data_IF_983260004349
#
_entry.id   IF_983260004349
#
_cell.length_a   1.000
_cell.length_b   1.000
_cell.length_c   1.000
_cell.angle_alpha   90.00
_cell.angle_beta   90.00
_cell.angle_gamma   90.00
#
_symmetry.space_group_name_H-M   'P 1'
#
loop_
_entity.id
_entity.type
_entity.pdbx_description
1 polymer ?
#
# COMPACT_ATOMS: atom_id res chain seq x y z
N UNK A 1 2.56 33.35 4.48
CA UNK A 1 1.75 33.08 5.32
C UNK A 1 1.60 31.71 4.56
N UNK A 2 1.10 30.22 4.92
CA UNK A 2 1.11 29.39 4.63
C UNK A 2 -0.68 29.03 5.18
N UNK A 3 -0.90 29.18 4.13
CA UNK A 3 -3.07 28.87 4.17
C UNK A 3 -2.82 27.27 4.57
N UNK A 4 -2.80 26.65 5.57
CA UNK A 4 -3.31 25.24 5.83
C UNK A 4 -5.05 25.33 5.23
N UNK A 5 -5.43 24.40 5.44
CA UNK A 5 -7.37 23.98 5.12
C UNK A 5 -7.35 24.83 6.60
N UNK A 6 -8.23 25.97 6.56
CA UNK A 6 -8.47 26.47 7.67
C UNK A 6 -10.16 25.99 8.01
N UNK A 7 -10.26 25.89 9.11
CA UNK A 7 -11.50 25.78 9.85
C UNK A 7 -11.94 26.98 9.92
N UNK A 8 -13.10 27.85 9.28
CA UNK A 8 -12.99 29.13 9.48
C UNK A 8 -14.08 29.06 10.61
N UNK A 9 -14.14 29.96 11.52
CA UNK A 9 -14.87 30.13 12.89
C UNK A 9 -16.18 31.01 12.42
N UNK A 10 -17.26 30.50 12.37
CA UNK A 10 -18.14 31.01 12.27
C UNK A 10 -18.50 31.85 13.74
N UNK A 11 -19.25 33.16 13.47
CA UNK A 11 -19.69 34.19 14.34
C UNK A 11 -20.02 33.50 15.99
N UNK A 12 -20.20 32.27 16.07
CA UNK A 12 -20.56 31.49 17.24
C UNK A 12 -19.51 30.55 17.87
N UNK A 13 -18.56 30.72 17.76
CA UNK A 13 -17.48 30.45 18.18
C UNK A 13 -17.31 28.20 17.36
N UNK A 14 -18.11 28.05 16.85
CA UNK A 14 -17.83 26.50 16.33
C UNK A 14 -17.15 27.03 14.71
N UNK A 15 -16.74 25.44 14.57
CA UNK A 15 -16.00 25.22 13.41
C UNK A 15 -16.39 24.80 12.85
N UNK A 16 -16.81 25.74 11.48
CA UNK A 16 -17.85 25.19 10.40
C UNK A 16 -16.73 24.58 9.19
N UNK A 17 -17.41 23.18 8.49
CA UNK A 17 -16.21 22.72 8.27
C UNK A 17 -17.00 22.65 6.33
N UNK A 18 -16.13 24.06 5.82
CA UNK A 18 -16.23 24.17 4.44
C UNK A 18 -16.74 22.90 3.70
N UNK A 19 -17.87 22.79 3.13
CA UNK A 19 -18.14 21.28 2.80
C UNK A 19 -17.11 20.91 1.57
N UNK A 20 -17.01 21.68 0.54
CA UNK A 20 -16.16 21.76 -0.62
C UNK A 20 -15.11 20.89 -0.38
N UNK A 21 -14.00 21.90 0.73
CA UNK A 21 -12.88 21.12 1.13
C UNK A 21 -12.84 19.92 1.58
N UNK A 22 -13.98 19.99 2.77
CA UNK A 22 -14.04 18.55 3.12
C UNK A 22 -13.83 17.07 2.00
N UNK A 23 -14.73 17.08 0.92
CA UNK A 23 -14.77 16.14 -0.03
C UNK A 23 -13.68 16.06 -0.67
N UNK A 24 -12.55 17.45 -0.78
CA UNK A 24 -11.65 16.58 -1.21
C UNK A 24 -10.76 16.40 -0.19
N UNK A 25 -10.42 16.61 1.06
CA UNK A 25 -10.16 15.81 1.93
C UNK A 25 -10.22 14.09 1.97
N UNK A 26 -11.29 13.79 2.15
CA UNK A 26 -11.91 12.72 1.90
C UNK A 26 -11.72 11.60 0.93
N UNK A 27 -12.01 12.70 -0.37
CA UNK A 27 -11.01 12.24 -1.68
C UNK A 27 -9.73 11.47 -1.78
N UNK A 28 -8.63 12.71 -0.90
CA UNK A 28 -7.96 12.14 -0.98
C UNK A 28 -7.21 10.68 0.41
N UNK A 29 -7.96 10.53 1.22
CA UNK A 29 -7.91 9.61 2.26
C UNK A 29 -8.25 8.00 1.42
N UNK A 30 -9.61 8.25 0.65
CA UNK A 30 -9.72 7.45 -0.09
C UNK A 30 -8.63 6.88 -1.21
N UNK A 31 -8.60 7.82 -1.93
CA UNK A 31 -7.30 7.49 -2.76
C UNK A 31 -5.96 6.81 -2.26
N UNK A 32 -5.68 7.40 -1.07
CA UNK A 32 -4.38 6.96 -0.50
C UNK A 32 -4.83 5.53 -0.17
N UNK A 33 -5.64 5.29 0.86
CA UNK A 33 -6.04 4.04 1.11
C UNK A 33 -6.26 2.43 -0.18
N UNK A 34 -7.00 3.31 -1.04
CA UNK A 34 -6.65 2.28 -2.27
C UNK A 34 -5.17 1.88 -3.15
N UNK A 35 -4.49 2.64 -2.34
CA UNK A 35 -2.97 2.24 -2.88
C UNK A 35 -2.37 3.20 -3.81
N UNK A 36 -2.86 4.01 -4.09
CA UNK A 36 -2.61 5.32 -4.39
C UNK A 36 -0.94 5.64 -4.13
N UNK A 37 0.29 6.12 -4.56
CA UNK A 37 1.11 6.96 -4.14
C UNK A 37 0.87 8.34 -4.12
N UNK A 38 1.64 9.31 -3.27
CA UNK A 38 1.39 11.28 -3.45
C UNK A 38 2.03 11.37 -4.24
N UNK A 39 2.49 11.16 -5.39
CA UNK A 39 2.66 11.30 -6.27
C UNK A 39 1.44 11.16 -7.49
N UNK A 40 1.08 9.70 -7.41
CA UNK A 40 0.00 9.62 -8.09
C UNK A 40 -1.64 10.16 -7.75
N UNK A 41 -1.99 10.58 -6.61
CA UNK A 41 -2.54 11.64 -5.69
C UNK A 41 -2.54 13.33 -6.25
N UNK A 42 -1.63 13.66 -6.45
CA UNK A 42 -0.98 14.24 -6.90
C UNK A 42 -1.50 14.93 -8.55
N UNK A 43 -1.35 14.25 -9.16
CA UNK A 43 -1.15 13.47 -10.54
C UNK A 43 -3.03 13.73 -11.00
N UNK A 44 -3.70 13.04 -10.18
CA UNK A 44 -4.91 12.57 -10.21
C UNK A 44 -5.72 14.02 -9.97
N UNK A 45 -5.63 14.85 -8.74
CA UNK A 45 -6.00 16.09 -8.59
C UNK A 45 -5.88 17.45 -9.78
N UNK A 46 -4.70 16.97 -10.26
CA UNK A 46 -4.21 17.75 -10.96
C UNK A 46 -5.32 17.67 -12.48
N UNK A 47 -5.03 16.14 -13.17
CA UNK A 47 -5.88 16.26 -13.99
C UNK A 47 -7.49 16.43 -13.73
N UNK A 48 -7.73 16.39 -12.42
CA UNK A 48 -9.39 16.97 -11.64
C UNK A 48 -9.49 17.96 -11.99
N UNK A 49 -8.62 18.62 -12.05
CA UNK A 49 -8.17 20.38 -12.10
C UNK A 49 -8.54 21.33 -10.66
N UNK A 50 -7.80 20.68 -9.73
CA UNK A 50 -8.28 20.68 -8.06
C UNK A 50 -6.88 21.49 -7.58
N UNK A 51 -6.98 23.04 -7.56
CA UNK A 51 -5.96 23.68 -7.08
C UNK A 51 -5.57 23.39 -5.58
N UNK A 52 -4.20 23.49 -5.34
CA UNK A 52 -4.05 23.24 -3.80
C UNK A 52 -4.97 25.15 -3.51
N UNK A 53 -5.18 24.71 -1.84
CA UNK A 53 -5.38 26.22 -1.41
C UNK A 53 -4.41 26.93 -1.24
N UNK A 54 -2.82 26.97 -1.73
CA UNK A 54 -1.76 27.99 -1.88
C UNK A 54 -1.90 28.76 -3.73
N UNK A 55 -3.16 27.84 -4.14
CA UNK A 55 -3.52 28.29 -5.55
C UNK A 55 -2.42 27.77 -6.91
N UNK A 56 -1.29 26.58 -6.51
CA UNK A 56 -0.79 25.77 -7.10
C UNK A 56 -1.84 24.83 -8.31
N UNK A 57 -1.42 24.54 -9.72
CA UNK A 57 -2.06 23.48 -10.07
C UNK A 57 -2.10 22.30 -9.34
N UNK A 58 -0.90 21.83 -9.43
CA UNK A 58 -0.25 20.27 -9.10
C UNK A 58 0.22 20.29 -7.43
N UNK A 59 -0.43 19.78 -6.63
CA UNK A 59 0.34 19.17 -5.17
C UNK A 59 1.20 19.05 -5.26
N UNK A 60 1.87 19.10 -3.94
CA UNK A 60 3.40 19.21 -3.66
C UNK A 60 2.98 17.40 -2.85
N UNK A 61 3.94 16.66 -2.48
CA UNK A 61 4.06 15.32 -2.24
C UNK A 61 3.80 15.71 -0.56
N UNK A 62 5.43 16.59 -0.48
CA UNK A 62 4.95 17.04 1.35
C UNK A 62 3.19 17.69 1.56
N UNK A 63 3.02 18.60 1.18
CA UNK A 63 1.72 19.11 1.63
C UNK A 63 0.61 18.21 1.58
N UNK A 64 -0.02 17.03 0.56
CA UNK A 64 -0.68 16.02 0.46
C UNK A 64 0.00 14.60 1.57
N UNK A 65 0.90 14.48 2.03
CA UNK A 65 1.68 14.11 2.96
C UNK A 65 1.39 14.63 4.83
N UNK A 66 1.51 15.85 4.96
CA UNK A 66 0.89 16.28 6.04
C UNK A 66 -0.43 16.68 6.25
N UNK A 67 -1.68 16.71 4.90
CA UNK A 67 -2.58 16.58 5.28
C UNK A 67 -3.21 15.10 6.12
N UNK A 68 -2.50 14.39 5.22
CA UNK A 68 -2.64 12.85 5.55
C UNK A 68 -2.57 12.73 6.94
N UNK A 69 -1.19 13.08 7.69
CA UNK A 69 -1.17 13.01 9.04
C UNK A 69 -1.98 14.06 10.24
N UNK A 70 -2.93 14.71 9.46
CA UNK A 70 -3.62 16.46 9.99
C UNK A 70 -4.34 14.97 10.96
N UNK A 71 -4.25 15.37 12.49
CA UNK A 71 -5.57 14.56 13.14
C UNK A 71 -6.45 15.63 13.41
N UNK A 72 -6.68 17.07 13.04
CA UNK A 72 -7.50 17.68 13.15
C UNK A 72 -8.80 17.33 12.07
N UNK A 73 -8.64 16.66 11.26
CA UNK A 73 -9.51 15.68 10.48
C UNK A 73 -10.45 14.78 11.00
N UNK A 74 -9.73 14.28 11.81
CA UNK A 74 -11.05 13.13 12.78
C UNK A 74 -11.93 13.67 13.65
N UNK A 75 -12.88 12.58 13.57
CA UNK A 75 -14.34 13.41 13.72
C UNK A 75 -15.23 14.80 13.50
N UNK A 76 -14.58 15.23 11.92
CA UNK A 76 -14.54 16.37 11.42
C UNK A 76 -14.79 16.39 10.06
N UNK A 77 -14.16 15.38 9.15
CA UNK A 77 -14.17 15.02 7.96
C UNK A 77 -13.47 13.99 7.77
N UNK A 78 -12.86 13.01 8.83
CA UNK A 78 -12.62 11.73 8.64
C UNK A 78 -12.90 11.29 9.69
N UNK A 79 -13.04 9.67 9.40
CA UNK A 79 -13.11 8.96 10.65
C UNK A 79 -12.10 8.09 11.42
N UNK A 80 -12.26 8.02 12.38
CA UNK A 80 -11.05 7.53 13.57
C UNK A 80 -10.56 6.37 12.80
N UNK A 81 -11.13 5.56 12.28
CA UNK A 81 -10.75 4.28 11.50
C UNK A 81 -9.91 4.49 10.44
N UNK A 82 -10.00 5.73 9.55
CA UNK A 82 -9.80 5.78 8.09
C UNK A 82 -8.36 6.60 8.48
N UNK A 83 -8.58 7.63 9.82
CA UNK A 83 -6.83 8.09 10.18
C UNK A 83 -6.44 7.03 10.17
N UNK A 84 -6.49 6.47 11.33
CA UNK A 84 -5.54 5.45 12.40
C UNK A 84 -5.14 3.79 10.60
N UNK A 85 -5.75 4.11 9.68
CA UNK A 85 -5.77 3.01 8.43
C UNK A 85 -4.82 3.51 7.61
N UNK A 86 -4.95 5.24 7.22
CA UNK A 86 -3.91 5.83 6.72
C UNK A 86 -2.69 6.21 7.10
N UNK A 87 -2.50 6.14 8.92
CA UNK A 87 -0.85 6.20 9.36
C UNK A 87 -0.62 4.86 9.27
N UNK A 88 -1.06 3.47 9.40
CA UNK A 88 -0.93 2.58 9.36
C UNK A 88 0.02 2.11 8.15
N UNK A 89 -1.09 2.49 7.21
CA UNK A 89 -0.51 2.19 5.89
C UNK A 89 0.98 3.52 5.46
N UNK A 90 1.03 4.77 5.91
CA UNK A 90 2.56 5.28 6.30
C UNK A 90 3.20 4.48 6.56
N UNK A 91 2.75 4.47 7.64
CA UNK A 91 3.91 2.87 8.33
C UNK A 91 4.84 1.98 7.33
N UNK A 92 3.84 1.39 6.59
CA UNK A 92 4.10 0.32 5.69
C UNK A 92 5.13 0.92 4.79
N UNK A 93 4.71 1.92 4.25
CA UNK A 93 4.83 2.47 2.99
C UNK A 93 6.48 3.10 3.73
N UNK A 94 6.83 3.30 4.74
CA UNK A 94 8.22 4.69 5.23
C UNK A 94 9.39 3.15 5.24
N UNK A 95 10.26 4.03 4.49
CA UNK A 95 11.78 3.23 4.20
C UNK A 95 12.35 2.85 5.70
N UNK A 96 11.62 3.34 6.97
CA UNK A 96 12.97 3.20 8.47
C UNK A 96 11.61 2.03 9.03
N UNK A 97 12.20 1.30 9.40
CA UNK A 97 11.28 0.37 10.58
C UNK A 97 11.02 1.25 11.72
N UNK A 98 10.18 1.16 12.20
CA UNK A 98 9.73 1.63 13.58
C UNK A 98 9.85 1.27 14.75
N UNK A 99 10.24 -0.26 14.89
CA UNK A 99 10.95 -0.60 15.66
C UNK A 99 12.20 -0.57 16.17
N UNK A 100 13.21 -0.74 14.90
CA UNK A 100 14.02 -0.33 14.76
C UNK A 100 14.79 0.64 14.83
N UNK A 101 14.21 1.18 14.09
CA UNK A 101 14.96 2.82 13.44
C UNK A 101 15.90 2.61 12.31
N UNK A 102 15.81 1.55 11.69
CA UNK A 102 16.86 0.90 10.60
C UNK A 102 16.29 1.28 9.45
N UNK A 103 16.63 1.30 8.31
CA UNK A 103 16.16 1.83 7.24
C UNK A 103 15.86 0.18 6.80
N UNK A 104 14.36 0.11 6.50
CA UNK A 104 13.77 -1.58 6.08
C UNK A 104 14.50 -1.63 4.38
N UNK A 105 14.77 -2.46 4.55
CA UNK A 105 15.50 -3.05 3.23
C UNK A 105 14.61 -2.83 1.97
N UNK A 106 14.89 -2.21 1.12
CA UNK A 106 14.55 -1.32 -0.23
C UNK A 106 13.57 -2.34 -0.56
N UNK A 107 12.48 -2.09 -0.64
CA UNK A 107 10.90 -3.08 -1.09
C UNK A 107 10.64 -2.46 -2.22
N UNK A 108 11.31 -2.88 -3.49
CA UNK A 108 11.22 -2.16 -4.67
C UNK A 108 9.31 -2.16 -4.86
N UNK A 109 8.32 -1.17 -4.57
CA UNK A 109 7.22 -1.26 -4.73
C UNK A 109 7.09 -1.24 -6.41
N UNK A 110 7.17 -2.79 -7.27
CA UNK A 110 6.96 -2.61 -8.59
C UNK A 110 5.57 -2.60 -8.83
N UNK A 111 4.76 -1.97 -10.14
CA UNK A 111 3.23 -1.94 -10.20
C UNK A 111 3.01 -3.35 -10.52
N UNK A 112 3.75 -4.57 -10.34
CA UNK A 112 3.40 -6.08 -10.22
C UNK A 112 2.71 -6.16 -8.98
N UNK A 113 1.52 -6.84 -8.89
CA UNK A 113 0.31 -7.37 -7.83
C UNK A 113 1.21 -8.20 -7.08
N UNK A 114 2.11 -9.04 -7.57
CA UNK A 114 2.93 -10.27 -7.39
C UNK A 114 4.18 -9.57 -6.27
N UNK A 115 4.46 -8.15 -6.07
CA UNK A 115 5.41 -7.60 -5.78
C UNK A 115 5.14 -7.57 -3.68
N UNK A 116 5.70 -8.27 -3.01
CA UNK A 116 5.41 -8.39 -1.64
C UNK A 116 4.06 -9.43 -1.70
N UNK A 117 3.51 -10.06 -1.83
CA UNK A 117 2.89 -11.52 -2.02
C UNK A 117 3.49 -12.67 -1.78
N UNK A 118 4.71 -13.55 -2.18
CA UNK A 118 5.36 -14.14 -1.48
C UNK A 118 6.30 -14.25 -0.48
N UNK A 119 5.90 -14.72 0.47
CA UNK A 119 6.63 -14.48 2.02
C UNK A 119 7.55 -16.09 2.22
N UNK A 120 9.07 -15.90 2.58
CA UNK A 120 9.73 -17.10 2.63
C UNK A 120 9.05 -17.69 4.02
N UNK A 121 8.55 -19.08 4.07
CA UNK A 121 8.17 -19.74 5.11
C UNK A 121 9.47 -20.18 5.91
N UNK A 122 10.85 -20.20 5.68
CA UNK A 122 11.94 -20.72 6.52
C UNK A 122 12.41 -19.17 7.10
N UNK A 123 12.53 -18.05 6.81
CA UNK A 123 12.99 -16.62 7.17
C UNK A 123 12.09 -15.58 7.03
N UNK A 124 10.67 -15.60 7.00
CA UNK A 124 9.84 -14.43 6.59
C UNK A 124 10.01 -13.23 5.76
N UNK A 125 11.31 -13.36 5.16
CA UNK A 125 11.82 -12.47 3.74
C UNK A 125 10.85 -12.81 2.54
N UNK A 126 10.40 -11.22 2.25
CA UNK A 126 9.76 -11.26 0.80
C UNK A 126 10.46 -11.89 -0.09
N UNK A 127 9.86 -12.82 -1.33
CA UNK A 127 10.37 -12.90 -2.36
C UNK A 127 10.30 -12.24 -3.77
N UNK A 128 11.46 -11.27 -4.17
CA UNK A 128 12.06 -10.31 -5.36
C UNK A 128 12.21 -11.03 -6.35
N UNK A 129 11.53 -9.99 -7.76
CA UNK A 129 11.11 -10.31 -9.06
C UNK A 129 12.75 -10.16 -9.61
N UNK A 130 13.46 -10.89 -10.21
CA UNK A 130 14.74 -10.96 -10.72
C UNK A 130 14.85 -11.26 -12.33
N UNK A 131 15.19 -10.40 -13.06
CA UNK A 131 15.39 -10.62 -14.48
C UNK A 131 16.70 -11.10 -14.29
N UNK A 132 17.27 -12.47 -15.06
CA UNK A 132 18.22 -12.94 -15.25
C UNK A 132 18.88 -12.59 -17.11
N UNK A 133 20.43 -12.41 -16.58
CA UNK A 133 20.69 -12.25 -18.08
C UNK A 133 20.19 -13.02 -19.74
N UNK A 134 19.76 -14.03 -19.16
CA UNK A 134 19.50 -14.71 -20.01
C UNK A 134 17.69 -14.21 -20.93
N UNK A 135 17.15 -13.01 -19.95
CA UNK A 135 15.39 -12.86 -20.09
C UNK A 135 14.70 -13.22 -19.27
N UNK A 136 15.43 -14.90 -18.34
CA UNK A 136 14.36 -15.25 -17.20
C UNK A 136 13.63 -14.66 -16.29
N UNK A 137 12.56 -14.33 -16.25
CA UNK A 137 11.92 -13.92 -15.00
C UNK A 137 12.18 -15.07 -13.57
N UNK A 138 12.77 -14.49 -12.45
CA UNK A 138 12.20 -15.67 -11.33
C UNK A 138 11.95 -14.35 -9.96
N UNK A 139 11.72 -15.14 -9.67
CA UNK A 139 11.25 -14.62 -8.21
C UNK A 139 12.11 -15.31 -6.87
N UNK A 140 13.48 -14.91 -5.90
CA UNK A 140 13.95 -15.30 -5.33
C UNK A 140 13.69 -14.30 -3.62
N UNK A 141 13.98 -15.16 -2.75
CA UNK A 141 13.80 -14.87 -1.26
C UNK A 141 14.84 -13.70 -1.15
N UNK A 142 14.81 -12.29 -0.59
CA UNK A 142 15.36 -11.12 -1.10
C UNK A 142 16.50 -10.99 0.21
N UNK A 143 16.54 -12.11 1.71
CA UNK A 143 17.32 -12.32 2.60
C UNK A 143 18.04 -13.17 2.04
N UNK A 144 18.29 -14.21 1.45
CA UNK A 144 19.41 -15.25 0.50
C UNK A 144 19.62 -14.66 -0.47
N UNK A 145 19.15 -13.64 -1.25
CA UNK A 145 19.80 -12.87 -2.26
C UNK A 145 20.71 -11.59 -1.69
N UNK A 146 20.50 -10.64 -0.56
CA UNK A 146 21.11 -10.23 0.18
C UNK A 146 22.30 -10.81 1.05
N UNK A 147 21.98 -11.43 1.50
CA UNK A 147 23.50 -12.51 2.93
C UNK A 147 23.10 -13.63 2.14
N UNK A 148 23.08 -14.09 1.32
CA UNK A 148 23.33 -15.84 0.77
C UNK A 148 23.02 -16.68 1.70
N UNK A 149 23.42 -17.92 1.80
CA UNK A 149 22.97 -19.22 2.81
C UNK A 149 22.88 -18.54 4.73
N UNK A 150 23.47 -17.73 4.93
CA UNK A 150 23.65 -17.24 6.12
C UNK A 150 22.58 -16.99 7.09
N UNK A 151 21.47 -16.43 6.04
CA UNK A 151 19.92 -16.29 6.90
C UNK A 151 19.03 -17.44 6.34
N UNK A 152 19.29 -17.65 4.81
CA UNK A 152 18.15 -18.20 4.25
C UNK A 152 18.89 -19.58 3.30
N UNK A 153 18.86 -20.73 4.03
CA UNK A 153 19.69 -21.72 3.37
C UNK A 153 18.48 -22.41 2.21
N UNK A 154 17.35 -22.53 2.37
CA UNK A 154 16.84 -23.45 1.49
C UNK A 154 15.43 -23.18 0.68
N UNK A 155 15.66 -21.65 0.68
CA UNK A 155 14.69 -20.90 -0.10
C UNK A 155 14.77 -21.22 -1.72
N UNK A 156 13.48 -21.69 -2.29
CA UNK A 156 13.91 -21.83 -3.79
C UNK A 156 13.60 -20.58 -4.81
N UNK A 157 14.07 -20.84 -6.01
CA UNK A 157 14.50 -19.68 -7.13
C UNK A 157 13.08 -20.24 -7.89
N UNK A 158 11.92 -19.53 -7.66
CA UNK A 158 10.18 -19.78 -8.74
C UNK A 158 10.55 -18.96 -9.60
N UNK A 159 10.46 -19.70 -10.92
CA UNK A 159 9.83 -19.00 -12.14
C UNK A 159 8.51 -18.52 -12.35
N UNK A 160 8.29 -17.03 -12.53
CA UNK A 160 7.32 -16.36 -12.75
C UNK A 160 5.92 -16.44 -13.72
N UNK A 161 6.05 -17.29 -14.35
CA UNK A 161 5.20 -18.41 -15.25
C UNK A 161 4.60 -19.73 -14.28
N UNK A 162 5.50 -20.23 -13.68
CA UNK A 162 4.71 -20.79 -12.96
C UNK A 162 3.95 -20.65 -11.60
N UNK A 163 4.81 -19.49 -10.91
CA UNK A 163 3.73 -18.93 -10.03
C UNK A 163 2.61 -18.03 -10.16
N UNK A 164 2.81 -17.31 -11.80
CA UNK A 164 1.12 -16.76 -12.29
C UNK A 164 0.25 -18.24 -12.31
N UNK A 165 0.85 -19.55 -12.80
CA UNK A 165 -0.16 -20.66 -13.16
C UNK A 165 -0.68 -20.79 -11.88
N UNK A 166 0.10 -20.75 -10.41
CA UNK A 166 -0.36 -21.03 -9.13
C UNK A 166 -1.03 -20.37 -8.47
N UNK A 167 -1.04 -19.64 -8.81
CA UNK A 167 -1.55 -18.09 -8.22
C UNK A 167 -3.21 -18.36 -8.77
N UNK A 168 -3.56 -18.50 -10.16
CA UNK A 168 -4.29 -18.90 -11.06
C UNK A 168 -5.33 -20.21 -10.54
N UNK A 169 -4.84 -21.43 -10.19
CA UNK A 169 -4.83 -22.36 -9.66
C UNK A 169 -5.48 -22.22 -8.71
N UNK A 170 -4.89 -21.51 -7.52
CA UNK A 170 -5.22 -20.99 -6.01
C UNK A 170 -6.79 -19.89 -6.22
N UNK A 171 -6.53 -18.98 -7.25
CA UNK A 171 -7.86 -18.75 -7.47
C UNK A 171 -9.32 -19.10 -8.47
N UNK A 172 -8.86 -20.27 -8.85
CA UNK A 172 -9.87 -20.84 -9.41
C UNK A 172 -10.08 -19.99 -10.86
N UNK A 173 -9.12 -19.53 -11.56
CA UNK A 173 -9.07 -18.53 -12.58
C UNK A 173 -8.28 -19.00 -13.94
N UNK A 174 -9.08 -18.62 -15.12
CA UNK A 174 -8.57 -19.00 -15.98
C UNK A 174 -6.96 -18.37 -16.85
N UNK A 175 -6.80 -17.55 -16.56
CA UNK A 175 -6.19 -16.27 -16.58
C UNK A 175 -5.54 -15.20 -15.59
N UNK A 176 -4.56 -14.71 -15.37
CA UNK A 176 -3.96 -14.29 -14.42
C UNK A 176 -4.25 -12.57 -14.46
N UNK A 177 -5.03 -12.48 -13.65
CA UNK A 177 -5.84 -11.27 -13.26
C UNK A 177 -5.62 -10.57 -12.27
N UNK A 178 -5.30 -9.29 -12.31
CA UNK A 178 -4.24 -8.70 -11.20
C UNK A 178 -4.98 -8.39 -10.06
N UNK A 179 -6.60 -7.61 -10.54
CA UNK A 179 -7.97 -7.21 -9.43
C UNK A 179 -7.86 -8.27 -8.64
N UNK A 180 -8.25 -9.37 -9.33
CA UNK A 180 -8.73 -10.80 -8.38
C UNK A 180 -7.38 -10.88 -7.18
N UNK A 181 -6.32 -11.10 -7.86
CA UNK A 181 -5.23 -11.24 -6.55
C UNK A 181 -5.36 -10.23 -5.74
N UNK A 182 -4.97 -9.12 -5.60
CA UNK A 182 -5.59 -8.26 -4.49
C UNK A 182 -6.51 -8.26 -3.73
N UNK A 183 -7.86 -8.62 -4.39
CA UNK A 183 -9.11 -8.68 -3.24
C UNK A 183 -9.25 -9.74 -2.83
N UNK A 184 -8.08 -10.74 -3.08
CA UNK A 184 -8.72 -12.15 -2.29
C UNK A 184 -7.51 -12.68 -1.41
N UNK A 185 -6.26 -12.47 -2.04
CA UNK A 185 -4.78 -12.98 -1.59
C UNK A 185 -4.04 -11.60 -1.01
N UNK A 186 -4.16 -12.01 0.26
CA UNK A 186 -3.08 -11.53 1.33
C UNK A 186 -1.51 -11.50 1.08
N UNK A 187 -1.43 -12.77 1.27
CA UNK A 187 0.22 -13.07 1.32
C UNK A 187 -0.04 -14.71 0.73
N UNK A 188 1.32 -15.09 0.06
CA UNK A 188 1.21 -16.55 -0.20
C UNK A 188 2.70 -16.68 0.39
N UNK A 189 2.54 -18.07 1.58
CA UNK A 189 4.20 -18.72 2.22
C UNK A 189 4.79 -19.63 1.20
N UNK A 190 5.98 -19.07 1.03
CA UNK A 190 6.58 -20.61 0.27
C UNK A 190 7.54 -21.13 0.69
N UNK A 191 7.70 -22.94 0.84
CA UNK A 191 8.18 -23.24 1.33
C UNK A 191 9.47 -23.89 1.05
N UNK A 192 10.50 -24.46 1.45
CA UNK A 192 11.76 -24.97 1.13
C UNK A 192 11.43 -26.15 -0.40
N UNK A 193 10.81 -27.03 -0.45
CA UNK A 193 9.87 -27.93 -1.35
C UNK A 193 9.32 -27.00 -2.51
N UNK A 194 8.76 -25.70 -2.27
CA UNK A 194 8.21 -25.07 -3.57
C UNK A 194 7.27 -25.10 -3.48
N UNK A 195 6.48 -25.88 -1.98
CA UNK A 195 5.10 -25.72 -2.06
C UNK A 195 4.57 -24.13 -1.57
N UNK A 196 3.06 -23.41 -2.08
CA UNK A 196 2.67 -22.44 -2.13
C UNK A 196 1.51 -22.53 -1.09
N UNK A 197 1.51 -21.75 -0.10
CA UNK A 197 0.62 -21.87 0.87
C UNK A 197 -0.48 -20.05 0.45
N UNK A 198 -1.75 -20.26 0.37
CA UNK A 198 -2.03 -18.49 0.29
C UNK A 198 -2.43 -18.50 1.71
N UNK A 199 -2.48 -16.93 2.41
CA UNK A 199 -3.55 -16.40 3.29
C UNK A 199 -4.63 -15.25 2.56
N UNK A 200 -5.87 -15.97 2.99
CA UNK A 200 -7.22 -15.32 2.09
C UNK A 200 -7.00 -14.07 2.76
N UNK A 201 -7.80 -12.56 2.15
CA UNK A 201 -7.88 -11.64 2.61
C UNK A 201 -9.46 -11.72 3.72
N UNK A 202 -9.15 -12.06 4.85
CA UNK A 202 -10.11 -11.62 5.86
C UNK A 202 -11.43 -10.89 5.75
N UNK A 203 -12.90 -10.70 5.06
CA UNK A 203 -13.85 -9.63 5.32
C UNK A 203 -14.66 -10.13 6.67
N UNK A 204 -14.01 -10.10 7.74
CA UNK A 204 -15.27 -9.98 8.23
C UNK A 204 -16.56 -8.60 7.95
N UNK A 205 -17.64 -8.70 7.85
CA UNK A 205 -18.71 -7.83 7.68
C UNK A 205 -19.47 -8.17 9.15
N UNK A 206 -19.68 -7.21 10.11
CA UNK A 206 -20.69 -7.33 11.03
C UNK A 206 -22.12 -7.68 10.24
N UNK A 207 -22.38 -8.94 10.46
CA UNK A 207 -23.94 -9.05 10.29
C UNK A 207 -24.68 -7.50 11.22
N UNK A 208 -24.90 -6.79 10.73
CA UNK A 208 -25.70 -5.51 11.01
C UNK A 208 -27.22 -7.34 11.20
N UNK A 209 -27.75 -7.53 11.97
CA UNK A 209 -28.80 -7.49 12.99
C UNK A 209 -30.09 -6.76 12.85
N UNK A 210 -30.93 -6.58 11.88
CA UNK A 210 -32.26 -6.24 11.59
C UNK A 210 -33.36 -6.89 13.04
#
# INVERSE_FOLDING_TARGET
MKKVYRLEASDNGLLEVVPQQAAIVQEIYRQYLSGKSLGGIADFLFEQNIPSPSGKERWSKSVLDKMLSNAKYINSIISFDDYFAVQNEKGKRSSIDEDTNKRKATQYYSKDVLSGLFICAECGGVYWRITRPSGEVVWRCSNRVKHGKTVCQHAPSLPENELKRAVCEMLNILEFDPESVKERLEYIQVFSDGTLVPGFVQREYPELSL
#
